data_IF_572486659532
#
_entry.id   IF_572486659532
#
_cell.length_a   1.000
_cell.length_b   1.000
_cell.length_c   1.000
_cell.angle_alpha   90.00
_cell.angle_beta   90.00
_cell.angle_gamma   90.00
#
_symmetry.space_group_name_H-M   'P 1'
#
loop_
_entity.id
_entity.type
_entity.pdbx_description
1 polymer ?
#
# COMPACT_ATOMS: atom_id res chain seq x y z
N UNK A 1 13.16 -13.22 -28.47
CA UNK A 1 14.02 -13.57 -27.12
C UNK A 1 15.39 -14.02 -27.70
N UNK A 2 15.93 -15.02 -28.60
CA UNK A 2 17.38 -15.44 -28.89
C UNK A 2 18.42 -14.02 -28.93
N UNK A 3 17.57 -13.35 -30.09
CA UNK A 3 18.30 -11.71 -30.20
C UNK A 3 18.65 -11.35 -28.91
N UNK A 4 17.72 -10.89 -28.24
CA UNK A 4 17.34 -10.18 -27.03
C UNK A 4 18.47 -10.80 -25.86
N UNK A 5 18.55 -12.00 -25.83
CA UNK A 5 19.82 -12.64 -24.78
C UNK A 5 20.84 -12.43 -25.49
N UNK A 6 21.30 -12.54 -26.59
CA UNK A 6 22.66 -12.48 -27.01
C UNK A 6 23.17 -10.91 -26.81
N UNK A 7 22.34 -9.57 -26.96
CA UNK A 7 22.70 -8.93 -26.99
C UNK A 7 22.74 -8.37 -25.71
N UNK A 8 22.06 -8.89 -24.74
CA UNK A 8 22.02 -8.55 -22.90
C UNK A 8 23.51 -9.20 -22.86
N UNK A 9 23.78 -10.22 -23.34
CA UNK A 9 25.27 -10.67 -22.60
C UNK A 9 26.53 -10.38 -22.97
N UNK A 10 26.21 -9.45 -24.57
CA UNK A 10 27.10 -8.90 -25.17
C UNK A 10 27.54 -7.40 -24.74
N UNK A 11 26.19 -6.91 -24.14
CA UNK A 11 26.14 -5.79 -23.07
C UNK A 11 26.83 -5.90 -21.63
N UNK A 12 26.81 -6.68 -21.14
CA UNK A 12 27.54 -7.47 -20.28
C UNK A 12 29.19 -7.48 -20.15
N UNK A 13 29.27 -8.01 -20.98
CA UNK A 13 31.15 -8.57 -21.54
C UNK A 13 31.60 -7.19 -21.90
N UNK A 14 31.33 -6.25 -22.68
CA UNK A 14 31.55 -4.54 -22.83
C UNK A 14 31.55 -4.39 -20.89
N UNK A 15 30.66 -4.27 -20.31
CA UNK A 15 30.69 -3.83 -18.53
C UNK A 15 31.55 -4.40 -18.27
N UNK A 16 31.91 -5.36 -18.26
CA UNK A 16 33.59 -5.94 -17.74
C UNK A 16 34.88 -5.09 -18.34
N UNK A 17 34.83 -5.96 -18.94
CA UNK A 17 35.53 -4.95 -20.25
C UNK A 17 36.24 -3.42 -19.43
N UNK A 18 35.21 -2.92 -19.90
CA UNK A 18 35.69 -0.89 -19.94
C UNK A 18 35.51 -0.90 -18.21
N UNK A 19 34.92 -1.85 -17.11
CA UNK A 19 35.11 -1.71 -15.73
C UNK A 19 36.67 -1.99 -15.29
N UNK A 20 37.27 -3.06 -15.86
CA UNK A 20 38.55 -3.67 -15.53
C UNK A 20 39.64 -2.25 -16.28
N UNK A 21 39.34 -1.91 -17.28
CA UNK A 21 40.55 -0.84 -17.94
C UNK A 21 40.05 0.41 -17.10
N UNK A 22 39.44 1.08 -16.79
CA UNK A 22 38.90 2.38 -15.96
C UNK A 22 37.62 2.32 -14.93
N UNK A 23 37.88 1.96 -14.30
CA UNK A 23 36.63 1.89 -12.74
C UNK A 23 35.93 3.23 -13.25
N UNK A 24 36.67 4.76 -12.73
CA UNK A 24 36.35 6.40 -12.50
C UNK A 24 35.31 6.22 -13.38
N UNK A 25 35.86 5.99 -14.83
CA UNK A 25 35.21 6.36 -16.02
C UNK A 25 34.02 5.83 -16.27
N UNK A 26 34.09 4.32 -16.38
CA UNK A 26 32.89 3.47 -16.44
C UNK A 26 31.87 3.94 -15.40
N UNK A 27 31.89 4.70 -14.30
CA UNK A 27 30.91 5.00 -13.21
C UNK A 27 30.17 6.32 -14.50
N UNK A 28 31.33 6.79 -14.95
CA UNK A 28 30.48 8.15 -15.29
C UNK A 28 29.53 7.99 -16.74
N UNK A 29 30.05 6.89 -17.77
CA UNK A 29 29.73 6.69 -18.69
C UNK A 29 28.21 6.06 -18.04
N UNK A 30 28.01 4.81 -17.22
CA UNK A 30 27.10 4.34 -16.72
C UNK A 30 25.39 5.45 -16.40
N UNK A 31 26.07 6.98 -15.89
CA UNK A 31 24.90 7.99 -15.40
C UNK A 31 25.22 9.23 -16.68
N UNK A 32 25.60 9.31 -17.26
CA UNK A 32 25.52 9.81 -18.77
C UNK A 32 24.68 10.15 -19.03
N UNK A 33 23.41 10.91 -20.00
CA UNK A 33 22.36 11.00 -20.28
C UNK A 33 22.53 10.95 -21.78
N UNK A 34 22.06 9.83 -22.17
CA UNK A 34 21.55 10.01 -23.50
C UNK A 34 20.85 10.79 -24.59
N UNK A 35 21.37 11.58 -25.50
CA UNK A 35 20.11 12.31 -25.66
C UNK A 35 19.26 11.65 -26.76
N UNK A 36 20.54 10.44 -27.68
CA UNK A 36 19.38 9.87 -28.68
C UNK A 36 18.14 8.81 -28.09
N UNK A 37 18.17 8.49 -26.47
CA UNK A 37 17.45 7.70 -26.15
C UNK A 37 16.25 8.29 -24.78
N UNK A 38 15.98 9.38 -25.46
CA UNK A 38 15.06 10.10 -24.26
C UNK A 38 15.70 10.67 -23.27
N UNK A 39 16.71 11.16 -22.87
CA UNK A 39 17.53 11.95 -21.95
C UNK A 39 17.89 10.85 -20.74
N UNK A 40 17.61 9.51 -21.09
CA UNK A 40 18.01 8.71 -19.82
C UNK A 40 19.64 8.21 -19.84
N UNK A 41 19.60 7.71 -18.44
CA UNK A 41 21.08 6.63 -18.98
C UNK A 41 21.24 5.36 -18.71
N UNK A 42 22.30 4.93 -19.25
CA UNK A 42 22.31 3.51 -19.24
C UNK A 42 21.62 2.75 -17.91
N UNK A 43 22.15 3.11 -16.89
CA UNK A 43 21.56 2.29 -15.78
C UNK A 43 19.95 1.88 -15.79
N UNK A 44 19.07 3.29 -15.78
CA UNK A 44 17.41 3.66 -16.01
C UNK A 44 17.12 2.87 -16.87
N UNK A 45 17.85 2.32 -18.29
CA UNK A 45 17.59 1.39 -19.17
C UNK A 45 17.36 -0.21 -18.91
N UNK A 46 18.68 0.32 -18.39
CA UNK A 46 18.34 -1.48 -17.75
C UNK A 46 17.84 -2.00 -16.66
N UNK A 47 17.54 -0.53 -15.69
CA UNK A 47 16.35 -1.14 -15.00
C UNK A 47 14.83 -1.21 -15.39
N UNK A 48 14.79 -0.55 -16.64
CA UNK A 48 12.95 -0.46 -17.34
C UNK A 48 12.80 -1.62 -18.11
N UNK A 49 14.13 -2.49 -18.48
CA UNK A 49 14.05 -3.87 -18.82
C UNK A 49 14.31 -5.21 -18.72
N UNK A 50 13.98 -4.67 -16.54
CA UNK A 50 14.48 -5.37 -15.52
C UNK A 50 16.33 -6.57 -16.13
N UNK A 51 16.97 -5.79 -16.26
CA UNK A 51 18.55 -6.77 -16.49
C UNK A 51 19.19 -7.25 -15.51
N UNK A 52 18.57 -8.01 -14.45
CA UNK A 52 19.19 -8.63 -13.35
C UNK A 52 20.76 -8.85 -13.13
N UNK A 53 20.96 -9.15 -14.23
CA UNK A 53 22.54 -10.02 -14.21
C UNK A 53 23.53 -8.26 -14.88
N UNK A 54 23.16 -7.96 -15.11
CA UNK A 54 23.58 -6.28 -15.59
C UNK A 54 23.67 -4.99 -14.26
N UNK A 55 22.52 -5.32 -13.35
CA UNK A 55 22.62 -4.85 -12.47
C UNK A 55 23.13 -4.84 -11.10
N UNK A 56 23.42 -6.80 -11.04
CA UNK A 56 24.27 -7.28 -10.32
C UNK A 56 25.86 -7.07 -10.51
N UNK A 57 25.89 -6.71 -11.87
CA UNK A 57 27.53 -6.21 -12.07
C UNK A 57 28.27 -5.75 -11.04
N UNK A 58 29.48 -5.69 -10.35
CA UNK A 58 30.09 -4.88 -9.15
C UNK A 58 30.69 -3.33 -9.64
N UNK A 59 30.29 -3.09 -11.10
CA UNK A 59 30.45 -1.74 -11.18
C UNK A 59 29.04 -1.08 -11.02
N UNK A 60 28.12 -1.54 -10.85
CA UNK A 60 26.63 -0.93 -10.81
C UNK A 60 26.58 -0.86 -9.18
N UNK A 61 26.85 -2.11 -8.97
CA UNK A 61 27.13 -2.11 -6.99
C UNK A 61 27.55 -1.05 -6.45
N UNK A 62 28.82 -0.74 -7.21
CA UNK A 62 29.36 0.34 -6.58
C UNK A 62 29.11 1.55 -7.10
N UNK A 63 28.63 1.84 -7.96
CA UNK A 63 27.23 2.87 -8.55
C UNK A 63 26.53 3.39 -7.28
N UNK A 64 25.75 2.60 -6.91
CA UNK A 64 24.43 2.95 -6.17
C UNK A 64 25.24 2.72 -4.84
N UNK A 65 26.44 2.03 -4.71
CA UNK A 65 26.75 2.12 -2.98
C UNK A 65 27.27 4.06 -2.77
N UNK A 66 27.82 4.83 -3.94
CA UNK A 66 28.34 6.13 -4.43
C UNK A 66 27.36 6.80 -4.38
N UNK A 67 26.10 6.30 -4.60
CA UNK A 67 24.96 7.05 -5.23
C UNK A 67 24.23 7.42 -3.28
N UNK A 68 24.29 5.62 -2.50
CA UNK A 68 23.60 6.08 -1.59
C UNK A 68 24.36 6.93 -0.34
N UNK A 69 25.45 6.59 -0.40
CA UNK A 69 26.52 7.73 0.64
C UNK A 69 26.16 9.47 0.36
N UNK A 70 25.93 9.67 -0.88
CA UNK A 70 26.58 11.05 -1.88
C UNK A 70 27.78 11.66 -1.53
N UNK A 71 27.63 12.72 -0.82
CA UNK A 71 29.00 13.69 -0.54
C UNK A 71 29.79 13.33 0.74
N UNK A 72 29.15 11.66 1.77
CA UNK A 72 29.70 11.81 2.39
C UNK A 72 30.69 10.43 1.88
N UNK A 73 32.09 10.27 2.48
CA UNK A 73 33.15 9.38 2.60
C UNK A 73 32.83 8.01 3.29
N UNK A 74 33.04 7.17 2.41
CA UNK A 74 32.53 5.44 2.08
C UNK A 74 33.41 5.09 3.50
N UNK A 75 33.23 4.88 4.16
CA UNK A 75 34.01 4.38 5.65
C UNK A 75 33.24 3.18 6.36
N UNK A 76 34.03 1.82 6.77
CA UNK A 76 33.29 1.12 8.06
C UNK A 76 32.72 1.95 8.97
N UNK A 77 31.82 1.32 9.42
CA UNK A 77 31.16 2.01 10.19
C UNK A 77 30.06 3.35 9.88
N UNK A 78 29.98 3.69 8.47
CA UNK A 78 29.28 4.84 7.87
C UNK A 78 27.73 4.30 9.02
N UNK A 79 26.95 3.57 8.53
CA UNK A 79 25.77 3.54 9.61
C UNK A 79 25.81 4.40 11.04
N UNK A 80 26.68 3.71 11.68
CA UNK A 80 26.58 4.21 12.90
C UNK A 80 27.18 5.62 13.80
N UNK A 81 27.86 6.16 12.17
CA UNK A 81 28.30 7.21 11.98
C UNK A 81 27.67 8.74 12.05
N UNK A 82 26.92 8.04 10.62
CA UNK A 82 25.91 8.78 10.63
C UNK A 82 24.33 9.01 11.97
N UNK A 83 24.50 7.96 11.92
CA UNK A 83 23.32 7.79 13.35
C UNK A 83 23.83 8.57 14.30
N UNK A 84 24.94 8.65 15.24
CA UNK A 84 25.46 9.56 15.61
C UNK A 84 25.21 11.25 15.17
N UNK A 85 25.64 11.15 13.97
CA UNK A 85 25.51 12.83 13.68
C UNK A 85 24.19 13.40 13.29
N UNK A 86 22.91 12.33 13.25
CA UNK A 86 21.74 12.67 13.31
C UNK A 86 21.33 13.02 14.49
N UNK A 87 21.59 12.45 15.63
CA UNK A 87 21.80 12.30 16.97
C UNK A 87 21.91 13.51 17.88
N UNK A 88 23.37 13.93 17.08
CA UNK A 88 24.37 15.37 17.78
C UNK A 88 24.53 16.08 16.56
N UNK A 89 23.88 17.23 15.90
CA UNK A 89 24.73 17.67 14.64
C UNK A 89 25.68 18.46 14.50
N UNK A 90 26.22 18.47 15.76
CA UNK A 90 27.71 19.15 15.85
C UNK A 90 28.51 17.90 15.06
N UNK A 91 28.40 16.17 15.31
CA UNK A 91 29.47 15.60 15.13
C UNK A 91 29.32 15.42 13.72
N UNK A 92 28.48 15.85 12.90
CA UNK A 92 28.31 16.29 11.67
C UNK A 92 29.13 17.03 10.72
N UNK A 93 29.64 17.50 11.36
CA UNK A 93 30.87 18.62 10.66
C UNK A 93 31.91 17.96 10.86
N UNK A 94 31.84 17.25 11.67
CA UNK A 94 33.46 15.77 12.04
C UNK A 94 33.54 14.50 10.87
N UNK A 95 32.68 14.58 10.05
CA UNK A 95 32.35 13.81 9.28
C UNK A 95 33.18 14.01 8.19
N UNK A 96 34.06 12.78 7.02
CA UNK A 96 34.70 13.22 5.82
C UNK A 96 33.45 13.65 4.81
N UNK A 97 33.50 14.76 4.17
CA UNK A 97 33.28 14.88 3.14
C UNK A 97 34.07 14.84 1.93
N UNK A 98 33.17 13.99 0.58
CA UNK A 98 34.14 14.19 -0.66
C UNK A 98 33.90 15.87 -1.16
N UNK A 99 35.80 16.08 -1.34
CA UNK A 99 35.79 17.30 -2.01
C UNK A 99 35.10 17.73 -3.35
N UNK A 100 34.36 18.38 -3.65
CA UNK A 100 33.59 18.89 -4.91
C UNK A 100 34.46 18.71 -5.87
N UNK A 101 34.32 17.90 -6.57
CA UNK A 101 35.43 17.77 -8.49
C UNK A 101 34.99 19.01 -8.86
N UNK A 102 34.88 20.10 -8.53
CA UNK A 102 35.24 21.49 -9.12
C UNK A 102 36.93 21.39 -9.30
N UNK A 103 37.38 20.85 -10.55
CA UNK A 103 38.67 20.75 -10.69
C UNK A 103 39.24 20.26 -11.70
N UNK A 104 38.86 20.27 -12.99
CA UNK A 104 38.93 19.97 -14.31
C UNK A 104 37.92 21.32 -15.29
N UNK A 105 39.02 22.30 -15.74
CA UNK A 105 39.83 22.78 -16.48
C UNK A 105 40.71 23.59 -16.36
N UNK A 106 41.96 23.71 -15.51
CA UNK A 106 42.83 24.91 -16.27
C UNK A 106 44.37 24.08 -15.88
N UNK A 107 45.37 23.71 -16.91
CA UNK A 107 46.42 23.78 -16.25
C UNK A 107 47.51 24.63 -15.90
N UNK A 108 48.07 25.08 -15.34
CA UNK A 108 48.92 25.93 -15.01
C UNK A 108 49.75 25.89 -14.00
N UNK A 109 50.92 25.07 -13.80
CA UNK A 109 51.54 24.84 -13.03
C UNK A 109 52.32 25.96 -12.30
N UNK A 110 52.19 25.81 -11.26
CA UNK A 110 53.17 26.59 -9.92
C UNK A 110 53.15 25.58 -8.55
N UNK A 111 54.50 25.01 -8.39
CA UNK A 111 54.04 24.69 -6.93
C UNK A 111 53.64 25.55 -5.58
N UNK A 112 52.57 25.72 -5.54
CA UNK A 112 51.81 26.12 -4.45
C UNK A 112 51.02 25.56 -3.55
N UNK A 113 51.70 24.77 -2.58
CA UNK A 113 50.40 24.08 -1.59
C UNK A 113 49.40 24.62 -1.99
N UNK A 114 48.03 24.05 -2.40
CA UNK A 114 46.75 24.08 -2.87
C UNK A 114 46.27 23.51 -1.15
N UNK A 115 45.84 25.10 -0.13
CA UNK A 115 45.24 24.63 0.61
C UNK A 115 43.81 24.24 -0.16
N UNK A 116 43.50 23.20 0.33
CA UNK A 116 41.94 22.56 0.03
C UNK A 116 40.91 23.96 0.66
N UNK A 117 39.77 24.54 -0.35
CA UNK A 117 39.05 25.70 0.30
C UNK A 117 38.44 24.81 1.17
N UNK A 118 38.24 25.43 2.68
CA UNK A 118 37.42 24.70 3.93
C UNK A 118 36.00 24.33 3.90
N UNK A 119 35.69 23.84 3.43
CA UNK A 119 34.22 23.89 2.98
C UNK A 119 33.43 24.50 4.03
N UNK A 120 32.48 25.68 4.04
CA UNK A 120 31.49 26.30 5.05
C UNK A 120 30.52 25.24 6.09
N UNK A 121 30.65 25.39 7.16
CA UNK A 121 29.88 24.75 8.21
C UNK A 121 28.40 24.68 7.77
N UNK A 122 27.99 25.46 6.81
CA UNK A 122 26.64 25.29 6.76
C UNK A 122 26.40 24.42 5.36
N UNK A 123 27.43 24.64 4.56
CA UNK A 123 27.77 23.60 3.53
C UNK A 123 27.97 22.13 3.68
N UNK A 124 28.73 21.92 4.57
CA UNK A 124 28.41 20.59 5.06
C UNK A 124 26.92 20.31 5.81
N UNK A 125 26.67 21.14 6.27
CA UNK A 125 25.52 20.56 7.02
C UNK A 125 24.72 20.35 5.74
N UNK A 126 24.13 20.87 4.66
CA UNK A 126 23.57 20.67 3.67
C UNK A 126 23.91 19.60 2.64
N UNK A 127 25.19 19.03 2.68
CA UNK A 127 25.65 18.25 2.01
C UNK A 127 24.97 16.78 2.60
N UNK A 128 25.18 17.06 4.01
CA UNK A 128 24.80 15.60 5.08
C UNK A 128 23.43 15.46 4.39
N UNK A 129 22.61 16.44 4.98
CA UNK A 129 20.92 16.10 5.13
C UNK A 129 20.28 16.08 3.98
N UNK A 130 21.10 16.55 2.86
CA UNK A 130 20.97 15.91 1.17
C UNK A 130 21.01 14.31 0.37
N UNK A 131 22.07 14.23 1.64
CA UNK A 131 22.50 12.25 0.86
C UNK A 131 21.06 11.52 1.28
N UNK A 132 20.97 10.55 0.35
CA UNK A 132 20.31 9.53 0.73
C UNK A 132 19.77 8.55 2.28
N UNK A 133 21.37 8.47 2.32
CA UNK A 133 21.34 7.59 3.71
C UNK A 133 21.20 8.73 5.05
N UNK A 134 20.99 9.81 4.90
CA UNK A 134 20.65 10.54 6.08
C UNK A 134 18.84 10.23 6.22
N UNK A 135 18.92 10.76 4.63
CA UNK A 135 17.04 10.98 4.54
C UNK A 135 16.16 9.76 5.29
N UNK A 136 16.88 8.26 4.35
CA UNK A 136 16.80 6.86 5.07
C UNK A 136 16.69 6.60 6.61
N UNK A 137 17.34 6.98 7.37
CA UNK A 137 17.86 6.75 8.84
C UNK A 137 16.56 8.44 9.40
N UNK A 138 16.85 9.42 9.34
CA UNK A 138 16.23 10.48 9.66
C UNK A 138 13.95 9.89 9.26
N UNK A 139 13.94 9.07 8.10
CA UNK A 139 12.90 8.44 7.89
C UNK A 139 12.98 7.53 9.23
N UNK A 140 13.53 6.45 9.02
CA UNK A 140 13.80 5.47 10.07
C UNK A 140 13.12 5.88 11.58
N UNK A 141 14.18 6.88 12.17
CA UNK A 141 14.01 7.18 13.48
C UNK A 141 12.27 7.91 13.71
N UNK A 142 11.96 9.05 12.54
CA UNK A 142 10.90 9.98 12.72
C UNK A 142 9.29 8.77 13.12
N UNK A 143 9.67 7.62 11.98
CA UNK A 143 8.92 6.71 11.98
C UNK A 143 8.73 5.60 13.37
N UNK A 144 9.98 5.31 14.07
CA UNK A 144 9.95 4.69 15.29
C UNK A 144 9.09 5.55 16.45
N UNK A 145 9.73 6.74 16.37
CA UNK A 145 8.85 7.62 17.54
C UNK A 145 7.65 7.88 16.81
N UNK A 146 7.13 7.43 16.02
CA UNK A 146 5.94 8.01 15.61
C UNK A 146 5.02 6.52 16.14
N UNK A 147 6.19 5.46 15.60
CA UNK A 147 5.06 3.75 16.26
C UNK A 147 5.09 4.36 17.94
N UNK A 148 5.79 4.73 18.51
CA UNK A 148 6.03 4.60 20.20
C UNK A 148 4.95 5.68 20.78
N UNK A 149 4.72 6.93 20.19
CA UNK A 149 3.55 8.03 20.03
C UNK A 149 2.30 7.54 19.99
N UNK A 150 2.38 6.50 18.55
CA UNK A 150 1.00 5.58 18.31
C UNK A 150 0.57 4.70 19.24
N UNK A 151 1.40 3.39 19.43
CA UNK A 151 1.53 2.85 20.72
C UNK A 151 0.83 3.15 21.97
N UNK A 152 1.38 4.57 22.08
CA UNK A 152 1.15 5.34 23.54
C UNK A 152 0.06 5.63 23.61
N UNK A 153 -0.78 5.91 22.79
CA UNK A 153 -1.96 6.81 22.83
C UNK A 153 -3.20 5.32 22.24
N UNK A 154 -2.88 4.46 21.78
CA UNK A 154 -3.67 3.42 21.58
C UNK A 154 -3.92 2.62 22.76
N UNK A 155 -2.81 2.78 23.48
CA UNK A 155 -2.86 1.53 24.84
C UNK A 155 -3.14 2.18 26.46
N UNK A 156 -3.15 3.33 26.09
CA UNK A 156 -3.59 4.13 27.51
C UNK A 156 -5.20 4.89 27.64
N UNK A 157 -5.37 4.75 28.81
CA UNK A 157 -6.79 5.11 28.68
C UNK A 157 -6.99 6.40 27.97
N UNK A 158 -7.97 6.66 27.11
CA UNK A 158 -8.04 8.03 26.29
C UNK A 158 -8.74 8.91 27.10
N UNK A 159 -9.12 10.32 27.53
CA UNK A 159 -9.61 11.16 27.82
C UNK A 159 -10.37 11.61 27.20
N UNK A 160 -11.67 12.25 27.62
CA UNK A 160 -13.04 12.80 27.29
C UNK A 160 -12.42 14.11 26.30
N UNK A 161 -11.13 14.59 26.70
CA UNK A 161 -10.97 15.95 25.85
C UNK A 161 -8.98 15.43 25.48
N UNK A 162 -9.22 15.51 24.00
CA UNK A 162 -7.56 15.08 23.37
C UNK A 162 -6.57 15.68 23.51
N UNK A 163 -5.23 14.89 24.13
CA UNK A 163 -4.33 15.30 24.48
C UNK A 163 -3.42 16.33 23.06
N UNK A 164 -2.36 16.74 23.58
CA UNK A 164 -1.87 17.49 22.44
C UNK A 164 -0.80 16.60 22.17
N UNK A 165 -0.66 15.29 22.61
CA UNK A 165 -0.16 14.14 22.39
C UNK A 165 -1.12 13.00 20.65
N UNK A 166 -1.95 13.30 21.12
CA UNK A 166 -3.19 12.62 19.91
C UNK A 166 -3.24 13.82 19.35
N UNK A 167 -3.21 15.18 19.33
CA UNK A 167 -3.37 16.02 18.15
C UNK A 167 -2.15 15.87 17.04
N UNK A 168 -0.73 15.63 17.58
CA UNK A 168 0.38 15.49 17.26
C UNK A 168 0.74 14.49 16.07
N UNK A 169 -0.22 13.51 17.10
CA UNK A 169 0.14 11.61 16.28
C UNK A 169 -1.02 11.30 14.92
N UNK A 170 -2.04 12.46 15.27
CA UNK A 170 -3.25 12.52 14.41
C UNK A 170 -3.25 13.28 13.14
N UNK A 171 -2.24 14.17 13.19
CA UNK A 171 -1.55 15.52 12.46
C UNK A 171 -0.34 14.66 11.34
N UNK A 172 0.60 13.71 12.09
CA UNK A 172 1.07 13.26 11.59
C UNK A 172 0.80 12.21 10.44
N UNK A 173 -0.47 11.21 11.21
CA UNK A 173 -1.43 9.92 10.54
C UNK A 173 -1.59 10.84 8.87
N UNK A 174 -2.07 11.74 9.27
CA UNK A 174 -2.78 12.70 8.02
C UNK A 174 -1.91 12.90 7.40
N UNK A 175 -0.96 13.75 7.53
CA UNK A 175 0.29 13.95 6.93
C UNK A 175 0.79 12.66 5.83
N UNK A 176 1.16 12.16 6.43
CA UNK A 176 1.72 10.87 6.21
C UNK A 176 0.48 9.97 5.05
N UNK A 177 -0.64 10.08 5.11
CA UNK A 177 -1.52 9.23 4.21
C UNK A 177 -1.93 10.69 3.14
N UNK A 178 -1.46 11.87 2.85
CA UNK A 178 -1.33 12.67 1.50
C UNK A 178 -0.08 12.33 0.86
N UNK A 179 1.02 11.96 1.73
CA UNK A 179 2.04 12.28 0.91
C UNK A 179 2.32 10.70 0.24
N UNK A 180 1.91 9.75 0.81
CA UNK A 180 1.29 8.31 0.09
C UNK A 180 0.61 8.37 -0.92
N UNK A 181 -0.68 9.25 -0.75
CA UNK A 181 -1.85 9.33 -1.36
C UNK A 181 -1.05 10.06 -3.19
N UNK A 182 -0.61 11.37 -2.40
CA UNK A 182 0.83 11.97 -3.95
C UNK A 182 1.67 10.95 -4.79
N UNK A 183 2.53 10.02 -4.01
CA UNK A 183 3.29 9.04 -4.08
C UNK A 183 2.68 7.95 -5.13
N UNK A 184 1.36 7.74 -4.96
CA UNK A 184 0.60 6.22 -5.74
C UNK A 184 0.14 7.01 -6.51
N UNK A 185 -0.27 8.10 -6.96
CA UNK A 185 -1.02 9.25 -7.71
C UNK A 185 0.27 9.16 -8.86
N UNK A 186 1.20 9.85 -8.57
CA UNK A 186 2.75 9.81 -9.40
C UNK A 186 3.14 8.44 -10.06
N UNK A 187 3.07 7.39 -8.77
CA UNK A 187 3.22 6.47 -9.58
C UNK A 187 2.46 5.48 -10.73
N UNK A 188 1.09 6.00 -10.09
CA UNK A 188 -0.37 5.37 -11.35
C UNK A 188 0.00 6.35 -12.23
N UNK A 189 -0.10 7.64 -12.25
CA UNK A 189 0.24 8.57 -13.73
C UNK A 189 1.36 8.13 -14.19
N UNK A 190 2.18 7.96 -13.57
CA UNK A 190 3.37 7.95 -14.91
C UNK A 190 3.70 6.21 -14.94
N UNK A 191 3.12 5.17 -14.63
CA UNK A 191 3.24 4.22 -15.07
C UNK A 191 2.57 3.75 -16.10
N UNK A 192 2.84 3.33 -17.12
CA UNK A 192 2.30 3.17 -18.88
C UNK A 192 1.47 1.57 -18.48
N UNK A 193 1.77 0.75 -17.91
CA UNK A 193 1.07 -0.49 -17.37
C UNK A 193 -0.08 -0.24 -16.63
N UNK A 194 -0.62 0.63 -15.40
CA UNK A 194 -1.64 0.85 -14.79
C UNK A 194 -2.55 1.54 -15.40
N UNK A 195 -2.63 2.67 -16.44
CA UNK A 195 -3.17 3.19 -16.84
C UNK A 195 -4.67 2.74 -17.63
N UNK A 196 -4.45 1.45 -18.37
CA UNK A 196 -5.24 0.87 -18.97
C UNK A 196 -5.79 -0.15 -18.20
N UNK A 197 -5.21 -0.63 -16.64
CA UNK A 197 -5.75 -1.81 -15.87
C UNK A 197 -7.04 -0.51 -15.12
N UNK A 198 -6.82 0.59 -15.17
CA UNK A 198 -7.84 1.77 -14.47
C UNK A 198 -9.11 1.70 -15.04
N UNK A 199 -8.70 1.85 -15.88
CA UNK A 199 -9.55 2.39 -17.41
C UNK A 199 -10.81 1.73 -17.37
N UNK A 200 -10.15 -0.08 -17.27
CA UNK A 200 -10.57 -1.30 -17.64
C UNK A 200 -11.42 -1.23 -15.78
N UNK A 201 -11.00 -1.25 -14.90
CA UNK A 201 -11.78 -1.33 -13.55
C UNK A 201 -12.89 -0.71 -13.77
N UNK A 202 -12.19 0.61 -13.69
CA UNK A 202 -13.32 1.86 -13.66
C UNK A 202 -14.88 1.30 -14.19
N UNK A 203 -14.47 0.90 -16.07
CA UNK A 203 -15.40 0.23 -16.94
C UNK A 203 -16.44 -0.75 -16.31
N UNK A 204 -15.82 -1.39 -15.41
CA UNK A 204 -16.24 -2.62 -14.35
C UNK A 204 -17.04 -2.21 -13.51
N UNK A 205 -16.56 -1.06 -12.78
CA UNK A 205 -17.29 -0.12 -11.53
C UNK A 205 -18.60 0.31 -12.02
N UNK A 206 -18.78 0.64 -13.08
CA UNK A 206 -19.82 1.37 -13.85
C UNK A 206 -20.87 0.39 -13.82
N UNK A 207 -20.51 -0.90 -14.49
CA UNK A 207 -21.69 -1.64 -14.65
C UNK A 207 -21.92 -2.67 -13.67
N UNK A 208 -21.32 -2.44 -12.73
CA UNK A 208 -21.30 -3.52 -11.44
C UNK A 208 -22.57 -2.75 -10.76
N UNK A 209 -22.23 -1.59 -10.56
CA UNK A 209 -22.96 -0.89 -9.86
C UNK A 209 -24.76 -0.87 -10.20
N UNK A 210 -24.89 -1.60 -10.99
CA UNK A 210 -26.44 -1.85 -11.74
C UNK A 210 -26.92 -3.25 -10.57
N UNK A 211 -25.85 -4.07 -10.58
CA UNK A 211 -26.03 -5.41 -9.95
C UNK A 211 -26.51 -5.62 -8.69
N UNK A 212 -25.17 -4.49 -7.84
CA UNK A 212 -25.50 -4.12 -6.40
C UNK A 212 -26.81 -3.50 -5.94
N UNK A 213 -26.95 -2.52 -7.02
CA UNK A 213 -28.71 -2.02 -6.38
C UNK A 213 -29.51 -3.06 -6.40
N UNK A 214 -29.73 -4.11 -7.73
CA UNK A 214 -30.40 -5.16 -8.28
C UNK A 214 -30.19 -6.49 -6.81
N UNK A 215 -29.50 -6.63 -5.96
CA UNK A 215 -28.82 -7.26 -5.31
C UNK A 215 -29.08 -6.63 -3.87
N UNK A 216 -29.29 -4.93 -3.26
CA UNK A 216 -29.80 -4.39 -2.30
C UNK A 216 -31.17 -4.20 -2.29
N UNK A 217 -31.81 -4.86 -3.23
CA UNK A 217 -33.51 -4.48 -3.43
C UNK A 217 -33.90 -5.46 -3.17
N UNK A 218 -33.27 -6.83 -3.82
CA UNK A 218 -33.48 -8.31 -3.15
C UNK A 218 -33.36 -8.29 -1.88
N UNK A 219 -31.81 -8.16 -1.20
CA UNK A 219 -31.85 -8.31 0.10
C UNK A 219 -32.70 -7.55 1.02
N UNK A 220 -32.89 -6.61 0.49
CA UNK A 220 -34.16 -5.36 1.46
C UNK A 220 -35.26 -6.19 1.57
N UNK A 221 -35.95 -6.28 0.16
CA UNK A 221 -37.26 -7.23 0.68
C UNK A 221 -37.06 -8.75 1.14
N UNK A 222 -36.19 -9.27 1.26
CA UNK A 222 -36.06 -10.67 2.34
C UNK A 222 -35.80 -10.46 3.56
N UNK A 223 -35.05 -9.27 3.81
CA UNK A 223 -35.32 -8.38 5.06
C UNK A 223 -36.46 -8.22 5.66
N UNK A 224 -37.07 -6.97 4.89
CA UNK A 224 -38.33 -6.54 5.91
C UNK A 224 -39.08 -7.91 5.96
N UNK A 225 -39.47 -8.50 4.89
CA UNK A 225 -40.45 -9.89 5.01
C UNK A 225 -40.23 -10.40 6.62
N UNK A 226 -38.60 -11.23 6.61
CA UNK A 226 -38.11 -11.47 7.32
C UNK A 226 -38.38 -11.13 8.79
N UNK A 227 -37.91 -10.12 8.94
CA UNK A 227 -38.25 -9.19 10.26
C UNK A 227 -39.32 -8.88 10.31
N UNK A 228 -40.60 -8.15 9.52
CA UNK A 228 -41.96 -8.63 9.93
C UNK A 228 -42.99 -9.66 10.45
N UNK A 229 -42.23 -10.39 9.72
CA UNK A 229 -43.10 -11.64 10.41
C UNK A 229 -42.58 -12.37 11.36
N UNK A 230 -41.17 -12.40 11.91
CA UNK A 230 -41.12 -13.15 12.98
C UNK A 230 -40.92 -12.26 14.34
N UNK A 231 -40.75 -11.26 14.07
CA UNK A 231 -40.97 -10.24 15.07
C UNK A 231 -42.52 -9.69 15.15
N UNK A 232 -43.49 -9.48 15.16
CA UNK A 232 -44.62 -8.68 14.94
C UNK A 232 -45.15 -7.54 15.56
N UNK A 233 -44.01 -7.64 17.24
CA UNK A 233 -44.57 -6.67 18.42
C UNK A 233 -43.42 -6.27 18.74
N UNK A 234 -42.27 -5.95 17.72
CA UNK A 234 -41.10 -5.01 18.24
C UNK A 234 -41.35 -3.67 17.75
N UNK A 235 -40.91 -3.16 18.75
CA UNK A 235 -41.14 -1.13 18.45
C UNK A 235 -39.82 -1.23 17.94
N UNK A 236 -39.73 0.20 17.12
CA UNK A 236 -39.09 0.76 16.16
C UNK A 236 -37.55 0.65 16.93
N UNK A 237 -36.35 0.45 16.44
CA UNK A 237 -35.20 0.82 16.73
C UNK A 237 -34.30 0.82 15.67
N UNK A 238 -32.98 1.53 15.95
CA UNK A 238 -31.75 1.22 15.12
C UNK A 238 -31.44 -0.14 14.89
N UNK A 239 -31.50 -0.93 15.82
CA UNK A 239 -31.47 -2.30 15.65
C UNK A 239 -31.87 -3.11 15.06
N UNK A 240 -32.88 -2.67 14.31
CA UNK A 240 -33.99 -3.19 13.53
C UNK A 240 -33.23 -3.43 12.18
N UNK A 241 -33.10 -1.96 11.51
CA UNK A 241 -31.86 -1.53 10.32
C UNK A 241 -31.03 -2.87 10.32
N UNK A 242 -30.20 -2.95 11.66
CA UNK A 242 -29.10 -4.37 11.18
C UNK A 242 -29.85 -5.24 11.10
N UNK A 243 -31.11 -5.88 11.59
CA UNK A 243 -31.19 -7.11 11.30
C UNK A 243 -32.02 -7.41 10.19
N UNK A 244 -32.77 -6.41 9.70
CA UNK A 244 -32.79 -6.53 8.49
C UNK A 244 -31.74 -6.38 7.20
N UNK A 245 -30.62 -5.78 7.33
CA UNK A 245 -30.43 -5.29 6.34
C UNK A 245 -28.73 -6.61 6.42
N UNK A 246 -28.07 -6.91 7.68
CA UNK A 246 -27.12 -6.92 8.26
C UNK A 246 -27.16 -8.69 8.02
N UNK A 247 -27.94 -9.38 8.77
CA UNK A 247 -28.17 -11.10 9.09
C UNK A 247 -28.56 -11.65 7.24
N UNK A 248 -29.36 -10.83 6.83
CA UNK A 248 -29.50 -11.10 5.00
C UNK A 248 -27.93 -10.94 4.20
N UNK A 249 -27.48 -9.77 4.45
CA UNK A 249 -26.20 -9.54 3.76
C UNK A 249 -25.34 -11.11 4.50
N UNK A 250 -24.66 -11.18 5.56
CA UNK A 250 -23.73 -12.41 5.99
C UNK A 250 -24.29 -13.95 5.10
N UNK A 251 -25.55 -14.39 4.59
CA UNK A 251 -26.80 -15.47 4.60
C UNK A 251 -26.12 -15.45 2.45
N UNK A 252 -25.51 -14.24 2.13
CA UNK A 252 -25.27 -13.91 1.18
C UNK A 252 -23.46 -14.94 0.98
N UNK A 253 -22.87 -14.51 2.19
CA UNK A 253 -21.47 -15.47 2.15
C UNK A 253 -21.65 -16.66 2.62
N UNK A 254 -22.90 -17.35 2.52
CA UNK A 254 -22.87 -18.41 3.05
C UNK A 254 -23.21 -19.07 4.47
N UNK A 255 -23.57 -17.87 5.02
CA UNK A 255 -23.76 -17.84 7.02
C UNK A 255 -25.40 -18.33 6.85
N UNK A 256 -25.86 -19.57 6.85
CA UNK A 256 -27.19 -19.56 6.27
C UNK A 256 -28.22 -19.85 7.93
N UNK A 257 -27.39 -19.04 9.41
CA UNK A 257 -27.88 -18.89 10.11
C UNK A 257 -29.32 -20.45 10.88
N UNK A 258 -28.75 -21.49 10.82
CA UNK A 258 -29.48 -22.23 10.83
C UNK A 258 -30.63 -22.55 11.81
N UNK A 259 -30.04 -22.11 13.43
CA UNK A 259 -30.97 -22.46 14.11
C UNK A 259 -32.31 -21.15 14.29
N UNK A 260 -32.01 -20.76 13.70
CA UNK A 260 -33.79 -19.50 13.40
C UNK A 260 -34.25 -19.57 12.08
N UNK A 261 -33.88 -20.82 11.38
CA UNK A 261 -35.10 -21.03 9.98
C UNK A 261 -36.09 -21.72 10.35
N UNK A 262 -36.19 -22.37 11.49
CA UNK A 262 -37.47 -23.31 12.06
C UNK A 262 -37.71 -22.70 13.35
N UNK A 263 -37.92 -22.00 14.02
CA UNK A 263 -38.20 -21.71 15.50
C UNK A 263 -39.90 -22.72 15.73
N UNK A 264 -40.42 -23.08 14.63
CA UNK A 264 -41.67 -23.31 15.24
C UNK A 264 -41.82 -24.44 14.14
N UNK A 265 -40.79 -25.66 13.64
CA UNK A 265 -40.87 -26.35 13.11
C UNK A 265 -41.11 -27.82 14.21
N UNK A 266 -40.61 -29.18 13.62
CA UNK A 266 -40.48 -30.19 14.24
C UNK A 266 -40.18 -30.42 16.22
N UNK A 267 -38.59 -29.61 16.11
CA UNK A 267 -38.41 -29.43 17.42
C UNK A 267 -38.67 -28.92 18.17
N UNK A 268 -39.86 -27.51 18.10
CA UNK A 268 -40.36 -26.89 18.57
C UNK A 268 -41.97 -27.64 19.29
N UNK A 269 -41.77 -29.19 19.09
CA UNK A 269 -42.90 -29.44 19.80
C UNK A 269 -41.98 -30.67 20.94
N UNK A 270 -41.89 -29.35 22.27
CA UNK A 270 -42.11 -29.57 23.47
C UNK A 270 -42.45 -28.38 24.58
N UNK A 271 -44.12 -28.64 24.43
CA UNK A 271 -44.97 -28.18 24.96
C UNK A 271 -46.16 -28.13 24.17
N UNK A 272 -46.80 -29.53 23.99
CA UNK A 272 -48.42 -29.37 24.32
C UNK A 272 -48.98 -30.65 25.14
N UNK A 273 -49.25 -31.37 25.95
CA UNK A 273 -50.12 -30.66 27.09
C UNK A 273 -49.31 -31.11 28.65
N UNK A 274 -49.61 -30.34 29.79
CA UNK A 274 -49.49 -31.06 31.20
C UNK A 274 -50.42 -30.12 32.13
N UNK A 275 -52.08 -30.34 31.73
CA UNK A 275 -52.77 -29.78 32.76
C UNK A 275 -53.37 -28.07 32.66
N UNK A 276 -54.21 -27.30 33.39
CA UNK A 276 -54.60 -26.34 33.17
C UNK A 276 -53.91 -25.01 32.97
N UNK A 277 -52.92 -24.88 32.45
CA UNK A 277 -52.78 -23.49 32.12
C UNK A 277 -51.94 -23.49 30.80
N UNK A 278 -52.33 -22.45 29.85
CA UNK A 278 -51.71 -22.65 28.38
C UNK A 278 -51.03 -21.37 28.12
N UNK A 279 -49.84 -21.64 28.18
CA UNK A 279 -48.51 -21.06 27.98
C UNK A 279 -47.93 -21.35 26.77
N UNK A 280 -48.34 -20.94 25.25
CA UNK A 280 -48.13 -20.73 24.07
C UNK A 280 -47.03 -20.71 23.67
N UNK A 281 -46.36 -21.45 22.97
CA UNK A 281 -45.37 -21.36 22.19
C UNK A 281 -45.29 -19.95 21.06
N UNK A 282 -43.94 -19.54 21.24
CA UNK A 282 -43.81 -18.13 20.50
C UNK A 282 -44.28 -18.26 18.83
N UNK A 283 -44.92 -18.69 18.70
CA UNK A 283 -45.31 -19.11 17.20
C UNK A 283 -46.10 -18.31 16.83
N UNK A 284 -45.71 -17.26 15.47
CA UNK A 284 -46.84 -15.94 14.94
C UNK A 284 -46.92 -17.00 13.81
N UNK A 285 -48.85 -16.82 13.31
CA UNK A 285 -49.10 -17.06 12.47
C UNK A 285 -48.19 -16.45 10.95
N UNK A 286 -48.17 -17.52 10.22
CA UNK A 286 -47.14 -17.26 8.93
C UNK A 286 -45.41 -17.79 9.06
N UNK A 287 -45.14 -18.45 10.44
CA UNK A 287 -43.85 -18.50 10.82
C UNK A 287 -43.13 -19.27 9.91
N UNK A 288 -43.99 -20.35 8.70
CA UNK A 288 -43.54 -20.85 7.80
C UNK A 288 -43.31 -20.07 6.54
N UNK A 289 -43.15 -19.18 6.05
CA UNK A 289 -43.22 -17.86 4.94
C UNK A 289 -41.54 -17.62 4.91
N UNK A 290 -41.21 -17.21 6.08
CA UNK A 290 -39.18 -16.80 5.82
C UNK A 290 -38.45 -18.12 5.78
N UNK A 291 -38.57 -19.08 6.11
CA UNK A 291 -37.56 -20.23 5.47
C UNK A 291 -38.49 -20.34 3.77
N UNK A 292 -38.98 -20.51 3.40
CA UNK A 292 -39.28 -20.40 1.70
C UNK A 292 -39.17 -19.34 1.04
N UNK A 293 -38.71 -17.90 1.69
CA UNK A 293 -38.75 -16.88 1.19
C UNK A 293 -36.97 -17.00 1.19
N UNK A 294 -36.92 -17.36 2.29
CA UNK A 294 -35.41 -17.55 2.34
C UNK A 294 -34.18 -18.52 0.97
N UNK A 295 -34.91 -19.66 0.85
CA UNK A 295 -34.28 -20.50 0.07
C UNK A 295 -34.90 -19.80 -1.79
N UNK A 296 -35.61 -19.25 -2.13
CA UNK A 296 -35.61 -18.16 -3.42
C UNK A 296 -34.71 -17.16 -2.86
N UNK A 297 -34.98 -16.30 -2.22
CA UNK A 297 -33.63 -15.10 -1.83
C UNK A 297 -32.44 -15.95 -2.04
N UNK A 298 -31.93 -16.72 -1.81
CA UNK A 298 -30.62 -17.51 -1.93
C UNK A 298 -30.11 -17.76 -3.24
N UNK A 299 -31.33 -18.66 -4.20
CA UNK A 299 -31.46 -18.68 -4.98
C UNK A 299 -30.99 -17.56 -6.16
N UNK A 300 -31.73 -16.56 -5.91
CA UNK A 300 -31.74 -15.57 -6.51
C UNK A 300 -30.31 -14.67 -6.76
N UNK A 301 -30.11 -14.59 -5.20
CA UNK A 301 -29.13 -13.82 -4.65
C UNK A 301 -27.64 -14.25 -5.11
N UNK A 302 -27.65 -15.32 -4.65
CA UNK A 302 -25.78 -16.37 -4.65
C UNK A 302 -25.74 -17.34 -6.02
N UNK A 303 -26.81 -17.77 -6.84
CA UNK A 303 -26.62 -18.48 -7.79
C UNK A 303 -27.37 -17.46 -9.20
N UNK A 304 -27.69 -16.28 -9.02
CA UNK A 304 -28.40 -15.71 -10.53
C UNK A 304 -26.83 -14.20 -10.45
N UNK A 305 -27.29 -13.54 -8.95
CA UNK A 305 -26.57 -11.88 -8.86
C UNK A 305 -25.17 -11.86 -9.14
N UNK A 306 -24.81 -13.31 -7.73
CA UNK A 306 -23.03 -13.28 -7.95
C UNK A 306 -22.66 -13.67 -8.90
N UNK A 307 -23.37 -14.65 -9.53
CA UNK A 307 -22.85 -15.43 -10.60
C UNK A 307 -22.47 -14.52 -11.83
N UNK A 308 -23.49 -14.12 -11.78
CA UNK A 308 -23.56 -12.63 -13.06
C UNK A 308 -22.75 -11.49 -12.74
N UNK A 309 -22.88 -10.83 -11.63
CA UNK A 309 -21.27 -10.10 -11.44
C UNK A 309 -19.89 -11.49 -11.54
N UNK A 310 -19.65 -11.86 -11.47
CA UNK A 310 -18.64 -12.68 -11.43
C UNK A 310 -18.40 -12.57 -13.05
N UNK A 311 -19.32 -13.20 -13.97
CA UNK A 311 -19.31 -13.06 -15.22
C UNK A 311 -19.55 -12.04 -15.50
N UNK A 312 -19.80 -10.95 -15.55
CA UNK A 312 -19.96 -9.66 -15.80
C UNK A 312 -17.77 -9.16 -15.51
N UNK A 313 -17.36 -9.32 -14.48
CA UNK A 313 -16.00 -9.22 -14.16
C UNK A 313 -15.23 -9.50 -15.37
N UNK A 314 -15.61 -10.94 -15.57
CA UNK A 314 -14.51 -11.42 -16.74
C UNK A 314 -14.81 -11.49 -17.63
N UNK A 315 -16.38 -10.81 -18.39
CA UNK A 315 -15.90 -10.02 -19.52
C UNK A 315 -15.69 -9.11 -19.59
N UNK A 316 -15.83 -8.30 -19.00
CA UNK A 316 -14.88 -6.67 -19.24
C UNK A 316 -13.27 -6.78 -19.06
N UNK A 317 -13.29 -7.89 -18.15
CA UNK A 317 -11.81 -8.12 -18.21
C UNK A 317 -11.06 -8.72 -19.49
N UNK A 318 -11.60 -9.26 -20.06
CA UNK A 318 -11.22 -9.55 -21.44
C UNK A 318 -11.34 -9.01 -22.74
N UNK A 319 -12.29 -7.93 -22.46
CA UNK A 319 -12.66 -7.10 -23.54
C UNK A 319 -12.16 -5.97 -23.83
#
# INVERSE_FOLDING_TARGET
LVNLRSSCSESLQLLDFCYREDNSQTLKLLTAQLPHWGYQNCLSLAVMVNHKRFLAHPCCQRLLAELWHGSLRVRSGSNLRVLAALLCPPAALALAYKTSRVSSEIPTNIDDEVETPSLSAVAKMRAFYAAPITKFWLWCITFIIFLTLFSYVLLIETPINPTTIEYITLSYIVVYMVEHIRKVLEYLSAHPLLGPYIQMAAKMVVSMFYIIVLLLVTLMAFGVSRQAITYPHEKWNWLLVRNIFYKPYFMLYGEVYAGEIDTCGDEGDFICVKGDTFEGTNCVPGGWIPPVLMTIFLLVANILLINMLIAIFKCVSFS
#
